data_IF_348611161723
#
_entry.id   IF_348611161723
#
_cell.length_a   1.000
_cell.length_b   1.000
_cell.length_c   1.000
_cell.angle_alpha   90.00
_cell.angle_beta   90.00
_cell.angle_gamma   90.00
#
_symmetry.space_group_name_H-M   'P 1'
#
loop_
_entity.id
_entity.type
_entity.pdbx_description
1 polymer ?
#
# COMPACT_ATOMS: atom_id res chain seq x y z
N UNK A 1 23.92 -30.46 3.31
CA UNK A 1 22.85 -30.17 3.81
C UNK A 1 22.61 -28.75 3.13
N UNK A 2 21.56 -28.93 1.60
CA UNK A 2 21.21 -28.41 0.69
C UNK A 2 20.44 -27.09 1.42
N UNK A 3 21.16 -25.84 0.90
CA UNK A 3 20.43 -25.02 0.48
C UNK A 3 19.11 -24.91 -0.14
N UNK A 4 18.20 -24.62 0.87
CA UNK A 4 16.42 -24.95 0.45
C UNK A 4 16.35 -23.58 -0.07
N UNK A 5 16.20 -22.99 -1.40
CA UNK A 5 16.12 -22.10 -1.65
C UNK A 5 14.47 -21.45 -1.43
N UNK A 6 14.38 -20.45 -0.58
CA UNK A 6 13.34 -19.94 0.10
C UNK A 6 12.65 -19.43 -1.04
N UNK A 7 12.48 -19.60 -2.04
CA UNK A 7 11.85 -18.95 -3.06
C UNK A 7 10.62 -20.37 -3.58
N UNK A 8 11.29 -21.61 -2.92
CA UNK A 8 10.71 -22.88 -3.45
C UNK A 8 9.11 -22.89 -2.16
N UNK A 9 9.32 -22.27 -1.04
CA UNK A 9 7.73 -22.43 -0.16
C UNK A 9 6.75 -21.78 -0.57
N UNK A 10 6.23 -20.78 -1.86
CA UNK A 10 5.44 -19.88 -1.81
C UNK A 10 4.66 -21.22 -2.91
N UNK A 11 5.11 -22.40 -3.71
CA UNK A 11 4.58 -23.18 -4.72
C UNK A 11 3.78 -24.32 -4.41
N UNK A 12 2.30 -24.75 -4.35
CA UNK A 12 1.69 -25.91 -4.36
C UNK A 12 2.40 -27.11 -5.57
N UNK A 13 2.58 -27.88 -4.65
CA UNK A 13 2.81 -29.91 -5.75
C UNK A 13 1.74 -29.57 -6.58
N UNK A 14 2.06 -29.40 -8.17
CA UNK A 14 1.23 -29.74 -9.24
C UNK A 14 1.12 -31.09 -9.34
N UNK A 15 1.77 -31.79 -8.83
CA UNK A 15 1.56 -33.23 -9.31
C UNK A 15 0.58 -34.02 -8.62
N UNK A 16 0.76 -33.65 -7.39
CA UNK A 16 -0.62 -34.19 -6.78
C UNK A 16 -1.89 -33.64 -6.67
N UNK A 17 -2.10 -32.18 -7.47
CA UNK A 17 -3.23 -32.08 -7.53
C UNK A 17 -3.68 -32.13 -8.96
N UNK A 18 -2.64 -32.55 -10.07
CA UNK A 18 -3.25 -33.39 -11.33
C UNK A 18 -3.24 -31.84 -12.04
N UNK A 19 -3.51 -31.00 -11.91
CA UNK A 19 -3.46 -29.41 -12.54
C UNK A 19 -2.97 -29.39 -13.97
N UNK A 20 -1.89 -29.86 -14.29
CA UNK A 20 -1.07 -29.44 -14.94
C UNK A 20 -1.62 -30.86 -16.40
N UNK A 21 -1.87 -32.00 -15.73
CA UNK A 21 -2.86 -32.90 -17.00
C UNK A 21 -3.89 -32.11 -17.29
N UNK A 22 -4.91 -31.62 -16.55
CA UNK A 22 -5.44 -31.23 -16.59
C UNK A 22 -5.60 -30.01 -17.73
N UNK A 23 -4.98 -29.16 -17.65
CA UNK A 23 -4.75 -27.99 -18.61
C UNK A 23 -4.61 -28.26 -19.83
N UNK A 24 -3.21 -29.60 -19.86
CA UNK A 24 -2.75 -30.03 -20.98
C UNK A 24 -4.29 -30.77 -22.19
N UNK A 25 -5.06 -30.91 -21.14
CA UNK A 25 -6.34 -31.84 -21.79
C UNK A 25 -7.50 -31.17 -21.88
N UNK A 26 -7.25 -29.59 -21.34
CA UNK A 26 -8.14 -28.23 -21.46
C UNK A 26 -6.97 -26.81 -21.15
N UNK A 27 -6.55 -26.81 -22.33
CA UNK A 27 -6.18 -25.63 -21.88
C UNK A 27 -6.54 -24.43 -21.93
N UNK A 28 -8.33 -24.29 -22.52
CA UNK A 28 -8.95 -23.11 -21.99
C UNK A 28 -9.54 -23.09 -20.42
N UNK A 29 -9.28 -23.84 -19.81
CA UNK A 29 -9.93 -24.25 -18.32
C UNK A 29 -9.32 -24.29 -17.46
N UNK A 30 -8.79 -22.73 -17.64
CA UNK A 30 -7.51 -22.34 -16.57
C UNK A 30 -7.98 -21.36 -15.42
N UNK A 31 -9.47 -21.28 -15.55
CA UNK A 31 -10.10 -20.13 -14.50
C UNK A 31 -10.80 -18.79 -15.12
N UNK A 32 -10.06 -18.85 -16.54
CA UNK A 32 -10.69 -17.73 -17.18
C UNK A 32 -11.94 -16.99 -17.24
N UNK A 33 -12.42 -15.99 -16.84
CA UNK A 33 -13.62 -15.45 -16.50
C UNK A 33 -14.45 -15.29 -15.02
N UNK A 34 -13.36 -16.58 -14.33
CA UNK A 34 -13.76 -16.39 -12.96
C UNK A 34 -13.09 -15.62 -11.86
N UNK A 35 -13.77 -14.73 -10.92
CA UNK A 35 -13.51 -14.16 -9.93
C UNK A 35 -13.84 -15.00 -8.32
N UNK A 36 -12.25 -14.65 -7.63
CA UNK A 36 -12.00 -15.36 -6.63
C UNK A 36 -11.86 -14.19 -5.98
N UNK A 37 -12.62 -14.12 -4.53
CA UNK A 37 -12.96 -13.36 -3.39
C UNK A 37 -11.64 -13.91 -2.55
N UNK A 38 -10.77 -13.43 -2.01
CA UNK A 38 -9.62 -13.85 -1.21
C UNK A 38 -10.08 -12.99 0.29
N UNK A 39 -10.60 -13.58 1.32
CA UNK A 39 -10.64 -13.26 2.25
C UNK A 39 -9.66 -13.66 3.31
N UNK A 40 -9.01 -12.80 3.39
CA UNK A 40 -7.66 -13.04 4.18
C UNK A 40 -7.47 -11.66 5.38
N UNK A 41 -5.98 -11.97 5.24
CA UNK A 41 -5.26 -10.74 5.58
C UNK A 41 -4.69 -9.45 4.50
N UNK A 42 -5.62 -9.20 3.64
CA UNK A 42 -5.46 -8.43 2.35
C UNK A 42 -4.05 -9.45 1.66
N UNK A 43 -4.02 -8.85 0.14
CA UNK A 43 -3.56 -9.60 -0.66
C UNK A 43 -2.11 -8.23 -0.96
N UNK A 44 -1.04 -9.06 -1.54
CA UNK A 44 -0.14 -7.54 -1.67
C UNK A 44 0.09 -7.78 -2.89
N UNK A 45 -0.62 -6.41 -3.65
CA UNK A 45 -0.65 -5.95 -5.34
C UNK A 45 0.18 -6.00 -5.67
N UNK A 46 1.52 -5.56 -5.00
CA UNK A 46 2.41 -5.69 -5.69
C UNK A 46 3.65 -7.35 -6.34
N UNK A 47 3.19 -7.92 -5.81
CA UNK A 47 3.57 -9.74 -6.06
C UNK A 47 3.63 -9.95 -7.84
N UNK A 48 4.73 -10.42 -8.14
CA UNK A 48 5.19 -10.83 -9.46
C UNK A 48 4.07 -11.31 -10.50
N UNK A 49 3.74 -12.53 -9.40
CA UNK A 49 2.58 -13.70 -9.81
C UNK A 49 1.07 -13.34 -10.11
N UNK A 50 0.87 -11.91 -9.34
CA UNK A 50 -0.42 -11.50 -8.88
C UNK A 50 -0.68 -10.31 -9.84
N UNK A 51 0.35 -10.14 -11.34
CA UNK A 51 0.04 -8.54 -12.05
C UNK A 51 -1.42 -9.16 -13.12
N UNK A 52 -1.13 -10.20 -13.74
CA UNK A 52 -1.89 -10.47 -15.45
C UNK A 52 -2.48 -11.69 -14.77
N UNK A 53 -3.75 -12.02 -15.50
CA UNK A 53 -4.31 -13.47 -16.05
C UNK A 53 -3.24 -14.01 -16.99
N UNK A 54 -3.67 -15.55 -17.66
CA UNK A 54 -3.16 -15.69 -18.70
C UNK A 54 -4.03 -15.21 -19.72
N UNK A 55 -4.64 -14.31 -19.71
CA UNK A 55 -5.32 -13.68 -20.58
C UNK A 55 -4.83 -12.04 -20.82
N UNK A 56 -4.36 -11.60 -20.09
CA UNK A 56 -3.23 -10.39 -19.92
C UNK A 56 -3.84 -9.11 -19.30
N UNK A 57 -5.08 -9.78 -18.35
CA UNK A 57 -5.92 -8.59 -17.89
C UNK A 57 -5.75 -8.23 -16.72
N UNK A 58 -5.78 -7.72 -15.82
CA UNK A 58 -5.20 -7.41 -14.32
C UNK A 58 -5.70 -8.58 -13.09
N UNK A 59 -4.65 -8.78 -12.53
CA UNK A 59 -4.80 -9.97 -11.73
C UNK A 59 -5.74 -9.96 -10.49
N UNK A 60 -5.34 -8.87 -9.99
CA UNK A 60 -6.47 -8.38 -8.81
C UNK A 60 -6.91 -7.49 -8.98
N UNK A 61 -8.55 -7.25 -9.06
CA UNK A 61 -9.60 -6.73 -9.72
C UNK A 61 -9.63 -5.70 -8.33
N UNK A 62 -9.51 -5.49 -7.45
CA UNK A 62 -10.28 -4.96 -6.53
C UNK A 62 -9.53 -5.14 -4.64
N UNK A 63 -9.51 -3.99 -4.24
CA UNK A 63 -8.85 -4.28 -2.71
C UNK A 63 -10.15 -3.80 -1.75
N UNK A 64 -10.38 -4.41 -0.54
CA UNK A 64 -11.46 -4.05 0.27
C UNK A 64 -10.81 -4.63 1.34
N UNK A 65 -10.93 -3.86 2.65
CA UNK A 65 -11.08 -3.59 3.97
C UNK A 65 -12.10 -3.13 5.06
N UNK A 66 -12.84 -4.30 5.64
CA UNK A 66 -13.48 -4.70 6.22
C UNK A 66 -13.17 -4.45 7.49
N UNK A 67 -11.70 -4.58 7.93
CA UNK A 67 -11.90 -3.84 9.51
C UNK A 67 -11.46 -2.43 10.05
N UNK A 68 -11.37 -1.76 8.53
CA UNK A 68 -11.52 -0.30 8.84
C UNK A 68 -10.07 0.18 9.34
N UNK A 69 -9.13 -0.52 9.69
CA UNK A 69 -8.10 0.22 10.08
C UNK A 69 -7.22 1.37 8.77
N UNK A 70 -8.04 0.94 7.54
CA UNK A 70 -7.64 2.14 6.88
C UNK A 70 -7.79 3.28 6.65
N UNK A 71 -9.29 3.52 7.44
CA UNK A 71 -10.07 4.19 6.74
C UNK A 71 -9.63 5.65 7.62
N UNK A 72 -9.99 6.56 6.64
CA UNK A 72 -9.29 7.87 7.18
C UNK A 72 -10.62 8.98 6.41
N UNK A 73 -11.28 9.53 7.52
CA UNK A 73 -12.05 10.99 6.78
C UNK A 73 -11.23 11.66 6.39
N UNK A 74 -11.93 12.33 5.30
CA UNK A 74 -11.33 13.03 4.20
C UNK A 74 -12.76 14.29 3.99
N UNK A 75 -13.33 14.27 4.90
CA UNK A 75 -15.04 15.38 4.97
C UNK A 75 -14.36 16.97 5.15
N UNK A 76 -13.11 16.97 5.80
CA UNK A 76 -12.54 18.38 6.02
C UNK A 76 -12.22 19.19 4.85
N UNK A 77 -12.72 20.24 4.40
CA UNK A 77 -12.47 20.63 2.71
C UNK A 77 -11.72 21.81 3.00
N UNK A 78 -10.51 21.62 2.74
CA UNK A 78 -10.14 23.40 2.47
C UNK A 78 -9.62 23.94 0.97
N UNK A 79 -9.73 24.93 0.83
CA UNK A 79 -9.13 25.58 -0.41
C UNK A 79 -7.41 25.90 0.10
N UNK A 80 -6.59 25.76 -1.24
CA UNK A 80 -5.26 26.10 -0.97
C UNK A 80 -4.51 27.76 -1.52
N UNK A 81 -4.29 28.29 -0.67
CA UNK A 81 -3.20 28.99 -0.85
C UNK A 81 -2.71 29.66 -2.19
N UNK A 82 -3.58 30.46 -3.66
CA UNK A 82 -3.16 30.29 -4.31
C UNK A 82 -2.18 31.18 -4.90
N UNK A 83 -1.69 32.08 -4.17
CA UNK A 83 -0.27 32.66 -3.88
C UNK A 83 0.77 32.01 -4.30
N UNK A 84 1.09 31.04 -3.10
CA UNK A 84 2.26 30.52 -2.80
C UNK A 84 2.14 28.38 -2.74
N UNK A 85 0.87 28.01 -4.04
CA UNK A 85 0.86 26.71 -3.75
C UNK A 85 0.72 25.84 -2.70
N UNK A 86 0.12 26.80 -1.67
CA UNK A 86 0.36 25.53 0.10
C UNK A 86 -1.01 25.67 0.40
N UNK A 87 -1.63 24.29 1.12
CA UNK A 87 -1.92 23.68 1.78
C UNK A 87 -1.53 23.43 3.30
N UNK A 88 -2.73 24.25 4.29
CA UNK A 88 -2.26 23.62 5.47
C UNK A 88 -2.75 22.21 5.85
N UNK A 89 -2.32 21.12 6.01
CA UNK A 89 -3.12 19.91 6.69
C UNK A 89 -3.56 19.91 7.57
N UNK A 90 -3.90 18.87 8.71
CA UNK A 90 -4.93 18.43 9.16
C UNK A 90 -3.56 18.00 10.52
N UNK A 91 -2.24 17.97 10.29
CA UNK A 91 -1.52 17.85 11.27
C UNK A 91 -0.78 19.29 11.18
N UNK A 92 -1.56 20.26 10.90
CA UNK A 92 -0.75 21.66 10.90
C UNK A 92 0.46 21.91 10.23
N UNK A 93 1.13 20.88 9.44
CA UNK A 93 1.94 21.31 8.49
C UNK A 93 1.69 21.77 7.14
N UNK A 94 2.15 22.54 6.74
CA UNK A 94 2.48 23.59 5.47
C UNK A 94 2.74 22.06 3.99
N UNK A 95 2.02 21.90 3.66
CA UNK A 95 2.33 21.03 2.33
C UNK A 95 2.09 21.86 1.31
N UNK A 96 3.26 21.59 -0.06
CA UNK A 96 3.51 22.04 -0.86
C UNK A 96 2.31 21.37 -2.31
N UNK A 97 2.01 21.58 -2.70
CA UNK A 97 1.03 21.52 -3.67
C UNK A 97 2.11 21.02 -4.94
N UNK A 98 2.42 20.41 -5.98
CA UNK A 98 2.45 20.46 -6.91
C UNK A 98 1.93 21.03 -7.85
N UNK A 99 2.46 22.38 -8.72
CA UNK A 99 1.92 23.00 -9.49
C UNK A 99 1.45 22.17 -10.42
N UNK A 100 1.89 20.75 -10.61
CA UNK A 100 1.55 19.46 -12.17
C UNK A 100 -0.31 19.14 -11.80
N UNK A 101 -0.71 19.14 -10.00
CA UNK A 101 -1.92 18.67 -9.71
C UNK A 101 -2.86 19.17 -10.26
N UNK A 102 -3.98 18.62 -11.22
CA UNK A 102 -4.49 19.68 -11.67
C UNK A 102 -5.95 18.95 -10.84
N UNK A 103 -6.62 20.46 -10.26
CA UNK A 103 -7.88 20.17 -9.43
C UNK A 103 -8.48 21.92 -9.72
N UNK A 104 -9.66 21.30 -10.86
CA UNK A 104 -10.47 22.30 -11.18
C UNK A 104 -11.30 23.03 -10.46
N UNK A 105 -11.78 22.00 -8.78
CA UNK A 105 -12.88 22.43 -8.13
C UNK A 105 -12.03 23.60 -7.35
N UNK A 106 -10.43 23.43 -7.10
CA UNK A 106 -10.05 24.01 -6.21
C UNK A 106 -10.10 23.69 -4.81
N UNK A 107 -11.13 22.47 -3.77
CA UNK A 107 -11.26 21.96 -3.06
C UNK A 107 -10.37 21.04 -3.15
N UNK A 108 -9.61 20.71 -1.73
CA UNK A 108 -9.04 19.65 -1.18
C UNK A 108 -9.65 18.84 -0.14
N UNK A 109 -10.07 17.67 -0.33
CA UNK A 109 -10.27 17.23 0.99
C UNK A 109 -8.98 16.71 2.14
N UNK A 110 -9.17 16.97 2.65
CA UNK A 110 -7.66 16.37 3.87
C UNK A 110 -8.51 15.45 5.21
N UNK A 111 -7.26 14.55 5.20
CA UNK A 111 -7.25 13.84 6.63
C UNK A 111 -5.89 13.68 6.83
N UNK A 112 -5.86 12.66 8.14
CA UNK A 112 -4.90 12.12 8.93
C UNK A 112 -4.40 11.06 8.84
N UNK A 113 -3.88 9.96 8.92
CA UNK A 113 -3.61 8.78 8.82
C UNK A 113 -2.47 8.40 10.08
N UNK A 114 -2.56 7.95 10.98
CA UNK A 114 -1.35 7.34 12.21
C UNK A 114 -0.85 5.78 11.20
N UNK A 115 0.44 6.17 10.88
CA UNK A 115 1.02 4.55 9.62
C UNK A 115 0.83 3.81 10.92
N UNK A 116 1.48 3.78 12.17
CA UNK A 116 1.07 2.61 12.66
C UNK A 116 -0.16 2.22 13.36
N UNK A 117 -1.63 2.73 13.30
CA UNK A 117 -2.05 2.15 12.78
C UNK A 117 -2.55 1.27 11.63
N UNK A 118 -1.97 1.31 10.63
CA UNK A 118 -2.41 0.47 9.08
C UNK A 118 -1.36 -0.88 10.09
N UNK A 119 -0.70 -0.95 10.71
CA UNK A 119 0.09 -2.09 10.77
C UNK A 119 -0.78 -3.09 12.14
N UNK A 120 -0.41 -4.42 12.55
CA UNK A 120 -0.57 -4.94 13.72
C UNK A 120 1.17 -4.88 14.66
N UNK A 121 0.73 -4.92 15.96
CA UNK A 121 2.13 -4.80 16.53
C UNK A 121 3.20 -5.50 16.51
N UNK A 122 2.59 -6.70 16.16
CA UNK A 122 4.23 -7.37 15.51
C UNK A 122 4.85 -6.97 13.86
N UNK A 123 3.88 -6.22 13.13
CA UNK A 123 4.27 -5.15 11.84
C UNK A 123 4.94 -4.62 12.67
N UNK A 124 4.54 -3.37 13.88
CA UNK A 124 4.26 -2.47 14.12
C UNK A 124 6.06 -2.41 14.49
N UNK A 125 6.83 -3.05 15.33
CA UNK A 125 7.66 -3.32 15.16
C UNK A 125 9.04 -3.89 14.09
N UNK A 126 8.72 -4.30 13.23
CA UNK A 126 9.53 -4.09 11.72
C UNK A 126 9.30 -2.96 11.32
N UNK A 127 8.50 -2.00 10.85
CA UNK A 127 7.72 -0.74 10.42
C UNK A 127 8.89 0.62 11.54
N UNK A 128 9.26 0.12 12.76
CA UNK A 128 10.09 1.12 13.35
C UNK A 128 11.45 0.41 13.55
N UNK A 129 11.52 -0.55 12.81
CA UNK A 129 13.00 -0.86 12.68
C UNK A 129 13.57 -0.34 11.65
N UNK A 130 12.95 -0.91 10.33
CA UNK A 130 13.08 -0.03 9.21
C UNK A 130 13.28 1.30 8.75
N UNK A 131 12.55 2.29 9.55
CA UNK A 131 12.52 3.86 10.03
C UNK A 131 13.67 3.82 10.53
N UNK A 132 14.61 3.57 11.71
CA UNK A 132 15.40 3.61 11.92
C UNK A 132 16.83 3.28 10.94
N UNK A 133 16.62 2.01 10.34
CA UNK A 133 17.76 1.92 8.91
C UNK A 133 17.59 3.01 8.31
N UNK A 134 16.45 3.87 7.67
CA UNK A 134 16.15 4.93 6.53
C UNK A 134 16.66 5.99 7.40
N UNK A 135 16.36 6.44 8.41
CA UNK A 135 17.11 7.31 9.26
C UNK A 135 18.64 7.09 9.15
N UNK A 136 19.06 6.52 9.84
CA UNK A 136 20.27 6.77 10.22
C UNK A 136 21.00 6.34 8.77
N UNK A 137 20.36 5.68 7.58
CA UNK A 137 21.23 6.00 5.94
C UNK A 137 20.77 7.12 5.52
N UNK A 138 19.91 8.12 5.72
CA UNK A 138 19.86 9.46 5.60
C UNK A 138 20.87 10.36 5.96
N UNK A 139 20.77 9.76 7.52
CA UNK A 139 22.41 11.01 8.58
C UNK A 139 23.29 10.58 7.83
N UNK A 140 23.73 9.15 7.40
CA UNK A 140 25.14 8.88 7.29
C UNK A 140 25.18 9.61 5.75
N UNK A 141 24.53 9.48 5.17
CA UNK A 141 24.47 10.51 3.72
C UNK A 141 24.89 11.82 3.61
N UNK A 142 24.31 12.51 4.72
CA UNK A 142 24.26 13.79 5.43
C UNK A 142 25.54 14.20 5.61
N UNK A 143 25.77 13.25 6.37
CA UNK A 143 27.41 13.56 7.22
C UNK A 143 28.59 13.62 6.06
N UNK A 144 28.27 12.74 5.22
CA UNK A 144 29.20 12.37 4.01
C UNK A 144 29.54 13.83 3.30
N UNK A 145 27.84 14.21 2.96
CA UNK A 145 27.51 15.37 1.59
C UNK A 145 28.33 16.15 2.98
N UNK A 146 28.53 16.85 4.27
CA UNK A 146 28.52 17.63 5.17
C UNK A 146 30.01 17.89 5.07
N UNK A 147 30.66 16.75 5.20
CA UNK A 147 32.07 16.55 5.65
C UNK A 147 33.12 16.73 4.12
N UNK A 148 31.89 16.48 3.05
CA UNK A 148 32.51 17.14 1.72
C UNK A 148 32.76 18.80 1.79
N UNK A 149 31.37 19.43 2.39
CA UNK A 149 31.20 20.57 2.12
C UNK A 149 32.20 21.47 3.61
N UNK A 150 32.35 20.83 4.41
CA UNK A 150 33.13 21.42 5.54
C UNK A 150 34.43 21.98 4.99
N UNK A 151 35.60 20.81 3.48
CA UNK A 151 36.19 21.33 2.90
C UNK A 151 36.25 22.96 2.90
N UNK A 152 35.12 23.32 2.95
CA UNK A 152 34.85 24.99 1.87
C UNK A 152 34.93 25.96 2.82
N UNK A 153 34.14 25.90 4.39
CA UNK A 153 34.38 26.85 5.50
C UNK A 153 33.34 26.65 6.46
N UNK A 154 33.90 27.16 7.61
CA UNK A 154 32.88 26.85 9.46
C UNK A 154 32.72 25.85 9.80
N UNK A 155 33.26 25.44 10.71
CA UNK A 155 33.54 24.31 11.90
C UNK A 155 32.37 24.30 12.50
N UNK A 156 32.13 25.49 13.13
CA UNK A 156 30.86 25.63 14.69
C UNK A 156 29.48 25.52 14.17
N UNK A 157 29.29 25.50 12.92
CA UNK A 157 28.00 25.41 13.05
C UNK A 157 27.26 24.00 12.31
N UNK A 158 28.79 23.60 11.94
CA UNK A 158 28.73 21.66 11.02
C UNK A 158 28.33 20.96 12.62
N UNK A 159 29.03 21.24 13.85
CA UNK A 159 29.20 20.47 14.81
C UNK A 159 27.87 20.78 15.15
N UNK A 160 26.91 22.06 15.33
CA UNK A 160 25.20 21.89 15.76
C UNK A 160 24.71 21.16 14.75
N UNK A 161 24.64 21.14 13.53
CA UNK A 161 24.27 20.54 13.07
C UNK A 161 24.13 18.84 12.75
N UNK A 162 25.35 18.64 13.30
CA UNK A 162 25.36 17.22 13.83
C UNK A 162 24.99 17.07 14.81
N UNK A 163 25.03 17.90 15.66
CA UNK A 163 24.28 17.40 17.15
C UNK A 163 22.71 17.00 17.28
N UNK A 164 22.08 18.28 15.95
CA UNK A 164 20.67 18.05 15.90
C UNK A 164 20.23 16.85 15.06
N UNK A 165 21.08 16.39 14.00
CA UNK A 165 20.40 15.32 13.49
C UNK A 165 20.83 13.99 14.52
N UNK A 166 21.30 13.72 15.72
CA UNK A 166 21.99 12.81 16.47
C UNK A 166 20.65 12.49 17.35
N UNK A 167 20.03 14.63 18.00
CA UNK A 167 18.34 14.50 18.34
C UNK A 167 17.24 14.23 17.59
N UNK A 168 17.52 14.32 16.29
CA UNK A 168 16.86 13.87 15.19
C UNK A 168 16.41 12.30 15.29
N UNK A 169 17.09 11.22 15.43
CA UNK A 169 17.33 10.29 15.94
C UNK A 169 16.37 9.66 16.93
N UNK A 170 16.52 10.36 18.22
CA UNK A 170 15.85 9.94 19.53
C UNK A 170 14.18 10.34 19.40
N UNK A 171 13.66 11.49 18.11
CA UNK A 171 12.51 11.84 18.02
C UNK A 171 11.46 10.35 17.32
N UNK A 172 12.64 9.55 17.08
CA UNK A 172 12.33 8.01 15.82
C UNK A 172 10.80 7.41 16.48
N UNK A 173 10.15 8.06 17.66
CA UNK A 173 9.52 7.29 18.34
C UNK A 173 7.72 8.25 18.63
N UNK A 174 7.76 9.28 18.16
CA UNK A 174 7.09 10.78 17.50
C UNK A 174 5.70 9.63 16.50
N UNK A 175 4.79 10.14 16.73
CA UNK A 175 3.72 9.43 15.98
C UNK A 175 3.80 9.68 14.25
N UNK A 176 4.18 8.88 13.48
CA UNK A 176 4.24 8.89 12.16
C UNK A 176 2.66 9.19 11.43
N UNK A 177 1.89 10.57 11.76
CA UNK A 177 0.97 11.09 11.22
C UNK A 177 1.34 11.31 9.55
N UNK A 178 0.07 10.89 8.48
CA UNK A 178 0.76 11.59 7.61
C UNK A 178 -0.79 12.14 7.41
N UNK A 179 -0.57 13.06 6.38
CA UNK A 179 -1.44 14.05 6.41
C UNK A 179 -2.23 13.22 4.65
N UNK A 180 -3.36 13.16 4.54
CA UNK A 180 -4.33 12.57 3.15
C UNK A 180 -4.56 13.75 2.79
N UNK A 181 -4.51 13.52 1.17
CA UNK A 181 -4.98 14.49 0.63
C UNK A 181 -5.50 14.29 -0.72
N UNK A 182 -7.41 14.05 -0.71
CA UNK A 182 -8.13 13.81 -1.76
C UNK A 182 -8.66 14.86 -2.49
N UNK A 183 -9.13 14.79 -3.62
CA UNK A 183 -9.38 15.93 -4.95
C UNK A 183 -9.95 14.75 -5.94
N UNK A 184 -10.70 16.00 -6.77
CA UNK A 184 -10.96 15.59 -8.17
C UNK A 184 -9.95 16.00 -9.32
N UNK A 185 -9.47 15.56 -10.36
CA UNK A 185 -8.66 16.08 -11.27
C UNK A 185 -9.42 16.68 -12.48
N UNK A 186 -10.71 16.17 -12.32
CA UNK A 186 -11.62 16.35 -13.25
C UNK A 186 -12.23 15.59 -14.57
N UNK A 187 -11.54 14.12 -13.74
CA UNK A 187 -11.88 12.88 -14.52
C UNK A 187 -12.39 11.73 -13.39
N UNK A 188 -11.26 11.67 -12.68
CA UNK A 188 -11.22 10.87 -11.50
C UNK A 188 -10.46 11.46 -10.08
N UNK A 189 -10.96 10.54 -9.63
CA UNK A 189 -10.98 11.16 -7.76
C UNK A 189 -9.22 10.27 -7.57
N UNK A 190 -8.70 11.40 -7.20
CA UNK A 190 -7.06 11.31 -6.70
C UNK A 190 -6.72 10.96 -5.04
N UNK A 191 -5.83 10.61 -4.67
CA UNK A 191 -5.17 10.72 -3.49
C UNK A 191 -3.83 10.54 -3.27
N UNK A 192 -3.71 11.47 -2.48
CA UNK A 192 -1.98 11.76 -1.99
C UNK A 192 -1.64 11.60 -0.51
N UNK A 193 -0.98 10.29 0.02
CA UNK A 193 -0.45 10.02 1.65
C UNK A 193 1.10 10.35 1.41
N UNK A 194 1.02 11.58 2.42
CA UNK A 194 2.05 12.41 3.10
C UNK A 194 3.06 11.52 3.71
N UNK A 195 3.78 9.99 2.89
CA UNK A 195 4.84 9.09 3.82
C UNK A 195 6.37 9.76 3.89
N UNK A 196 6.05 11.07 3.79
CA UNK A 196 7.20 11.65 3.46
C UNK A 196 7.48 12.86 5.08
N UNK A 197 6.24 12.59 5.35
CA UNK A 197 6.01 13.49 6.91
C UNK A 197 6.48 15.27 6.69
N UNK A 198 7.37 15.31 5.86
CA UNK A 198 7.48 16.93 5.86
C UNK A 198 7.00 18.01 5.09
N UNK A 199 5.99 17.52 4.68
CA UNK A 199 4.72 18.32 3.83
C UNK A 199 5.39 18.83 2.34
N UNK A 200 6.55 18.07 2.02
CA UNK A 200 6.88 18.08 0.63
C UNK A 200 6.53 16.96 -0.37
N UNK A 201 5.60 17.27 -1.77
CA UNK A 201 4.28 16.50 -2.18
C UNK A 201 5.48 15.66 -3.71
N UNK A 202 6.49 16.73 -3.92
CA UNK A 202 6.62 17.22 -5.38
C UNK A 202 6.62 15.63 -5.83
N UNK A 203 7.57 14.40 -5.06
CA UNK A 203 7.85 13.34 -5.26
C UNK A 203 6.86 12.04 -4.87
N UNK A 204 5.89 12.77 -3.96
CA UNK A 204 4.74 11.49 -3.59
C UNK A 204 3.78 11.03 -4.75
N UNK A 205 3.82 9.21 -5.05
CA UNK A 205 3.13 9.30 -6.10
C UNK A 205 1.72 9.33 -5.56
N UNK A 206 0.95 10.22 -6.46
CA UNK A 206 -1.09 10.09 -6.73
C UNK A 206 -1.41 8.94 -7.08
N UNK A 207 -2.00 8.33 -6.24
CA UNK A 207 -3.10 7.68 -6.43
C UNK A 207 -4.76 7.49 -6.99
N UNK A 208 -5.37 6.58 -7.56
CA UNK A 208 -6.26 6.45 -7.75
C UNK A 208 -7.05 5.46 -6.84
N UNK A 209 -8.65 5.30 -6.97
CA UNK A 209 -9.32 3.58 -6.89
C UNK A 209 -8.02 2.62 -7.30
N UNK A 210 -7.82 1.51 -6.89
CA UNK A 210 -6.92 0.95 -6.89
C UNK A 210 -7.76 -0.39 -8.36
N UNK A 211 -8.76 -0.06 -8.45
CA UNK A 211 -9.82 -0.79 -9.48
C UNK A 211 -9.46 0.00 -11.03
N UNK A 212 -9.47 1.32 -10.89
CA UNK A 212 -9.80 2.30 -11.90
C UNK A 212 -8.06 2.06 -12.45
N UNK A 213 -7.26 2.29 -11.67
CA UNK A 213 -5.51 2.28 -13.01
C UNK A 213 -4.71 1.15 -12.33
N UNK A 214 -5.06 0.48 -11.18
CA UNK A 214 -4.75 -0.83 -10.60
C UNK A 214 -2.90 -0.66 -9.95
N UNK A 215 -3.10 1.07 -9.69
CA UNK A 215 -1.51 1.16 -9.10
C UNK A 215 -1.44 1.55 -7.55
N UNK A 216 -0.13 1.13 -7.11
CA UNK A 216 0.11 0.75 -5.75
C UNK A 216 1.58 1.98 -5.32
N UNK A 217 1.52 2.15 -4.13
CA UNK A 217 2.90 2.85 -3.66
C UNK A 217 3.40 2.02 -2.34
N UNK A 218 4.49 2.74 -2.12
CA UNK A 218 5.48 1.51 -1.05
C UNK A 218 5.78 2.63 0.32
N UNK A 219 5.05 2.07 1.18
CA UNK A 219 5.55 2.73 2.64
C UNK A 219 6.56 2.01 2.74
N UNK A 220 7.71 3.16 3.09
CA UNK A 220 9.08 2.73 3.23
C UNK A 220 9.80 1.77 2.70
N UNK A 221 9.43 2.10 1.40
CA UNK A 221 10.20 0.84 0.08
C UNK A 221 10.18 -0.73 0.51
N UNK A 222 8.71 -0.77 1.67
CA UNK A 222 8.74 -2.69 1.91
C UNK A 222 7.77 -2.54 1.65
N UNK A 223 6.22 -1.95 2.33
CA UNK A 223 5.28 -2.56 2.35
C UNK A 223 4.04 -1.72 1.16
N UNK A 224 3.46 -2.13 0.35
CA UNK A 224 2.79 -1.76 -0.53
C UNK A 224 1.50 -1.47 -0.12
N UNK A 225 0.69 -0.55 -0.55
CA UNK A 225 -0.40 0.43 -0.22
C UNK A 225 -0.94 0.74 -1.81
N UNK A 226 -2.54 0.43 -1.75
CA UNK A 226 -3.45 1.00 -2.21
C UNK A 226 -4.20 1.42 -1.98
N UNK A 227 -5.30 2.30 -2.62
CA UNK A 227 -6.09 3.53 -2.10
C UNK A 227 -7.52 3.00 -2.85
N UNK A 228 -8.54 3.19 -1.58
CA UNK A 228 -10.01 3.45 -2.38
C UNK A 228 -10.63 4.69 -2.06
N UNK A 229 -11.40 5.64 -2.76
CA UNK A 229 -11.89 6.63 -2.48
C UNK A 229 -13.12 6.25 -2.63
N UNK A 230 -14.18 7.09 -1.55
CA UNK A 230 -15.95 6.39 -1.37
C UNK A 230 -16.48 8.05 -1.00
N UNK A 231 -17.77 8.06 -0.69
CA UNK A 231 -18.53 9.23 -0.66
C UNK A 231 -17.95 10.38 -0.83
N UNK A 232 -17.65 10.71 -2.52
CA UNK A 232 -17.33 11.61 -2.92
C UNK A 232 -16.24 12.32 -2.37
N UNK A 233 -15.28 12.14 -1.91
CA UNK A 233 -13.77 12.60 -1.09
C UNK A 233 -13.85 12.36 0.12
N UNK A 234 -14.72 12.02 0.69
CA UNK A 234 -15.36 12.23 2.15
C UNK A 234 -14.50 10.75 2.52
N UNK A 235 -14.01 9.86 1.92
CA UNK A 235 -13.94 8.51 2.83
C UNK A 235 -12.70 8.25 1.81
N UNK A 236 -11.21 8.19 2.57
CA UNK A 236 -9.95 7.07 1.97
C UNK A 236 -10.07 6.52 2.83
N UNK A 237 -9.84 4.83 1.61
CA UNK A 237 -9.12 3.70 2.55
C UNK A 237 -7.77 3.63 1.95
N UNK A 238 -6.85 3.25 3.00
CA UNK A 238 -5.48 2.69 2.68
C UNK A 238 -5.34 1.37 2.50
N UNK A 239 -4.89 0.34 1.76
CA UNK A 239 -4.89 -0.72 2.62
C UNK A 239 -3.57 -1.28 2.29
N UNK A 240 -3.13 -1.70 3.24
CA UNK A 240 -1.61 -1.89 2.99
C UNK A 240 -1.70 -3.47 3.02
N UNK A 241 -0.84 -4.09 2.30
CA UNK A 241 0.09 -5.57 2.73
C UNK A 241 0.79 -5.65 3.26
N UNK A 242 1.18 -6.62 4.17
CA UNK A 242 2.12 -6.55 5.34
C UNK A 242 2.28 -8.24 5.82
N UNK A 243 1.14 -8.60 5.57
CA UNK A 243 0.64 -10.13 6.07
C UNK A 243 1.11 -11.05 4.72
N UNK A 244 1.90 -12.08 5.00
CA UNK A 244 2.53 -12.99 3.87
C UNK A 244 1.09 -13.99 3.50
N UNK A 245 0.19 -14.12 4.72
CA UNK A 245 -0.72 -15.11 4.64
C UNK A 245 -1.90 -15.33 3.46
N UNK A 246 -2.49 -13.87 3.09
CA UNK A 246 -3.77 -14.07 2.14
C UNK A 246 -3.00 -13.61 0.81
N UNK A 247 -1.68 -13.48 0.55
CA UNK A 247 -1.15 -13.52 -0.33
C UNK A 247 -0.39 -14.71 -0.81
N UNK A 248 -0.04 -15.93 0.32
CA UNK A 248 0.26 -16.91 -0.12
C UNK A 248 -1.40 -17.65 -0.82
N UNK A 249 -2.63 -17.49 0.05
CA UNK A 249 -3.87 -18.24 -0.59
C UNK A 249 -3.60 -17.34 -2.00
N UNK A 250 -3.37 -16.14 -2.01
CA UNK A 250 -3.48 -16.04 -3.55
C UNK A 250 -3.09 -16.51 -4.43
N UNK A 251 -2.07 -16.73 -4.40
CA UNK A 251 -0.72 -17.60 -5.19
C UNK A 251 -1.13 -18.64 -5.42
N UNK A 252 -1.36 -19.33 -4.61
CA UNK A 252 -1.50 -20.97 -4.09
C UNK A 252 -3.03 -21.15 -5.05
N UNK A 253 -4.45 -20.23 -5.23
CA UNK A 253 -5.27 -19.91 -5.85
C UNK A 253 -5.03 -19.46 -7.22
N UNK A 254 -4.36 -18.56 -7.84
CA UNK A 254 -4.53 -18.04 -9.38
C UNK A 254 -3.11 -17.26 -9.45
N UNK A 255 -2.19 -17.35 -9.11
CA UNK A 255 -0.89 -16.82 -9.00
C UNK A 255 -0.71 -16.88 -10.99
N UNK A 256 -0.10 -16.08 -11.87
CA UNK A 256 0.53 -16.19 -13.25
C UNK A 256 1.51 -16.01 -13.74
N UNK A 257 2.83 -16.77 -13.70
CA UNK A 257 3.92 -16.77 -14.17
C UNK A 257 4.36 -16.57 -15.46
N UNK A 258 4.05 -15.57 -16.61
CA UNK A 258 4.24 -16.21 -18.01
C UNK A 258 5.35 -16.86 -18.20
N UNK A 259 6.43 -16.38 -17.54
CA UNK A 259 7.80 -17.07 -18.01
C UNK A 259 8.36 -18.15 -17.46
N UNK A 260 7.55 -18.55 -16.35
CA UNK A 260 7.82 -19.78 -15.10
C UNK A 260 6.63 -20.49 -14.74
N UNK A 261 5.61 -20.80 -16.02
CA UNK A 261 4.43 -21.61 -15.88
C UNK A 261 4.46 -22.32 -14.51
N UNK A 262 5.81 -23.72 -14.19
CA UNK A 262 5.61 -24.06 -12.86
C UNK A 262 4.90 -23.47 -11.89
N UNK A 263 5.51 -22.14 -11.46
CA UNK A 263 4.97 -21.11 -10.93
C UNK A 263 3.67 -21.19 -10.70
N UNK A 264 2.79 -21.15 -11.29
CA UNK A 264 1.38 -20.82 -11.58
C UNK A 264 0.74 -21.04 -10.54
N UNK A 265 -0.18 -20.44 -10.16
CA UNK A 265 -1.32 -21.27 -9.48
C UNK A 265 -2.58 -21.89 -9.50
N UNK A 266 -3.50 -22.87 -9.34
CA UNK A 266 -4.22 -23.41 -9.75
C UNK A 266 -5.55 -22.96 -11.08
N UNK A 267 -5.62 -22.11 -10.67
CA UNK A 267 -6.65 -21.22 -11.87
C UNK A 267 -5.35 -20.21 -12.47
N UNK A 268 -4.46 -19.59 -12.63
CA UNK A 268 -3.76 -18.76 -13.32
C UNK A 268 -4.45 -18.10 -14.15
N UNK A 269 -5.94 -18.19 -15.14
CA UNK A 269 -6.49 -17.33 -15.53
C UNK A 269 -7.95 -16.38 -15.22
N UNK A 270 -7.89 -17.41 -13.19
CA UNK A 270 -8.50 -16.24 -12.90
C UNK A 270 -8.17 -15.18 -12.42
N UNK A 271 -9.34 -14.12 -11.95
CA UNK A 271 -8.91 -13.18 -11.75
C UNK A 271 -9.41 -12.65 -9.58
N UNK A 272 -9.02 -12.32 -9.45
CA UNK A 272 -8.97 -11.83 -7.68
C UNK A 272 -9.69 -10.99 -7.23
N UNK A 273 -10.33 -10.72 -5.89
CA UNK A 273 -10.47 -9.31 -4.96
C UNK A 273 -9.98 -9.97 -3.73
N UNK A 274 -9.25 -8.95 -3.34
CA UNK A 274 -8.87 -9.42 -2.17
C UNK A 274 -9.53 -8.42 -0.52
N UNK A 275 -10.43 -9.14 -0.07
CA UNK A 275 -11.44 -8.58 1.44
C UNK A 275 -10.41 -8.90 2.79
N UNK A 276 -10.01 -7.69 3.48
CA UNK A 276 -9.25 -7.84 4.60
C UNK A 276 -10.09 -7.94 5.35
N UNK A 277 -9.84 -8.95 6.18
CA UNK A 277 -10.87 -9.22 7.67
C UNK A 277 -9.86 -9.53 8.81
N UNK A 278 -8.82 -9.55 8.56
CA UNK A 278 -7.69 -9.94 9.77
C UNK A 278 -6.85 -8.75 10.26
N UNK A 279 -7.12 -8.06 11.25
CA UNK A 279 -5.86 -7.19 12.31
C UNK A 279 -5.72 -7.76 13.87
N UNK A 280 -5.28 -6.49 14.67
CA UNK A 280 -4.87 -7.50 15.72
C UNK A 280 -6.01 -7.07 16.58
N UNK A 281 -6.73 -6.27 16.43
CA UNK A 281 -8.34 -6.11 16.75
C UNK A 281 -9.42 -6.45 16.49
N UNK A 282 -9.28 -7.75 15.73
CA UNK A 282 -9.97 -8.27 15.18
C UNK A 282 -10.50 -9.58 15.62
N UNK A 283 -11.03 -9.94 17.24
CA UNK A 283 -10.81 -10.65 18.16
C UNK A 283 -12.39 -11.42 18.40
N UNK A 284 -12.78 -12.59 18.83
CA UNK A 284 -14.38 -12.67 19.04
C UNK A 284 -15.25 -12.72 18.23
N UNK A 285 -16.27 -12.26 18.62
CA UNK A 285 -17.36 -11.97 18.02
C UNK A 285 -17.40 -10.62 16.99
N UNK A 286 -16.07 -9.79 17.28
CA UNK A 286 -16.25 -8.64 15.93
C UNK A 286 -15.67 -9.54 14.63
N UNK A 287 -14.78 -10.16 15.07
CA UNK A 287 -14.29 -11.40 13.67
C UNK A 287 -15.44 -11.66 12.74
N UNK A 288 -16.38 -12.64 13.60
CA UNK A 288 -17.36 -12.64 12.71
C UNK A 288 -17.89 -11.77 11.76
N UNK A 289 -18.60 -10.88 12.92
CA UNK A 289 -19.19 -9.29 11.86
C UNK A 289 -18.38 -8.80 10.56
N UNK A 290 -17.17 -8.81 10.90
CA UNK A 290 -16.00 -8.43 9.93
C UNK A 290 -16.47 -9.43 8.43
N UNK A 291 -16.03 -10.92 8.79
CA UNK A 291 -16.33 -12.13 7.77
C UNK A 291 -18.04 -11.86 7.32
N UNK A 292 -19.21 -11.36 8.14
CA UNK A 292 -20.31 -11.61 7.70
C UNK A 292 -19.93 -10.34 6.74
N UNK A 293 -19.62 -9.46 6.91
CA UNK A 293 -19.62 -8.09 5.71
C UNK A 293 -19.35 -8.11 4.34
N UNK A 294 -17.89 -8.99 4.65
CA UNK A 294 -16.74 -9.56 3.63
C UNK A 294 -17.66 -10.35 2.35
N UNK A 295 -18.45 -11.56 3.03
CA UNK A 295 -19.09 -12.61 2.11
C UNK A 295 -20.87 -11.78 1.57
N UNK A 296 -21.57 -11.15 2.61
CA UNK A 296 -22.38 -9.89 2.32
C UNK A 296 -21.88 -9.10 1.34
N UNK A 297 -20.76 -8.68 1.12
CA UNK A 297 -20.30 -8.00 0.33
C UNK A 297 -19.89 -8.75 -1.37
N UNK A 298 -19.55 -9.85 -1.30
CA UNK A 298 -19.38 -11.11 -2.08
C UNK A 298 -20.84 -11.01 -2.46
N UNK A 299 -21.73 -11.70 -2.50
CA UNK A 299 -23.09 -12.25 -2.31
C UNK A 299 -23.52 -11.04 -3.08
N UNK A 300 -24.03 -10.05 -2.42
CA UNK A 300 -25.03 -9.04 -2.50
C UNK A 300 -24.51 -7.71 -3.66
N UNK A 301 -23.47 -7.29 -3.57
CA UNK A 301 -22.73 -6.76 -4.32
C UNK A 301 -22.14 -7.52 -5.40
N UNK A 302 -22.72 -7.64 -6.66
CA UNK A 302 -22.09 -8.61 -7.88
C UNK A 302 -21.45 -7.63 -8.84
N UNK A 303 -21.39 -6.20 -8.23
CA UNK A 303 -20.68 -4.89 -8.90
C UNK A 303 -19.02 -5.32 -8.48
N UNK A 304 -18.62 -6.15 -9.13
CA UNK A 304 -17.31 -6.16 -9.47
C UNK A 304 -16.40 -5.81 -10.46
#
# INVERSE_FOLDING_TARGET
MSNIDESSKFFIPKISTQQDIFLKKHPKYDGRGLLIAIIDSCVDVSLPGLQKTTTGIPKILDCFDFTGNGDVDTSTVREADLENNFLIGLSDRRLKIPPKWINPSGKWHLGIKSIYELFDDIALEKVIEIRRENISKQNKLLEKNLHQTMLNKNEENSKFMLEYLKSAEDLSKDSLVADCIVWNDGKIWRACIDISFIGNLENVKILANYRDEHEFDLIFDKFAYCVSINDDGNLLKIFVSYKEHGSLVANVAAAHFPNEPDKDGLAPGAQIVSMGVLHSHSNGSIFEQIVLKAVSHGIYKRHF
#
